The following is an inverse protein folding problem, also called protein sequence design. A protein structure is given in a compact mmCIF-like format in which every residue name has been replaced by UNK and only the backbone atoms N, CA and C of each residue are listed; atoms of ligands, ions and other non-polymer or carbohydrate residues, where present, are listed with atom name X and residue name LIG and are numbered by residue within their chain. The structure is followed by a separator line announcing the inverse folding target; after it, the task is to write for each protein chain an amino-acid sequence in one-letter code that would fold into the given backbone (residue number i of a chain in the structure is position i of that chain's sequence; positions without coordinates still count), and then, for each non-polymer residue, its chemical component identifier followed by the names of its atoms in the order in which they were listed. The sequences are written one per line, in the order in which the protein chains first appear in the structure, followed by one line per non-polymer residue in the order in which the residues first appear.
data_IF_881886732540
#
_entry.id   IF_881886732540
#
_cell.length_a   1.000
_cell.length_b   1.000
_cell.length_c   1.000
_cell.angle_alpha   90.00
_cell.angle_beta   90.00
_cell.angle_gamma   90.00
#
_symmetry.space_group_name_H-M   'P 1'
#
loop_
_entity.id
_entity.type
_entity.pdbx_description
1 polymer ?
#
# COMPACT_ATOMS: atom_id res chain seq x y z
N UNK A 1 4.59 42.22 -43.46
CA UNK A 1 5.71 42.48 -43.65
C UNK A 1 7.10 42.42 -43.13
N UNK A 2 8.23 41.95 -43.79
CA UNK A 2 9.60 41.75 -43.11
C UNK A 2 9.69 40.77 -42.43
N UNK A 3 10.64 39.46 -42.57
CA UNK A 3 11.01 38.91 -43.57
C UNK A 3 12.59 39.30 -42.98
N UNK A 4 13.63 38.18 -42.66
CA UNK A 4 14.67 37.70 -43.39
C UNK A 4 16.01 38.04 -42.01
N UNK A 5 16.81 37.22 -41.75
CA UNK A 5 18.23 36.08 -42.45
C UNK A 5 18.45 35.60 -41.07
N UNK A 6 18.79 34.33 -41.33
CA UNK A 6 19.82 32.88 -42.06
C UNK A 6 21.34 33.82 -41.96
N UNK A 7 21.96 33.01 -40.95
CA UNK A 7 23.43 33.06 -41.28
C UNK A 7 23.83 31.59 -40.62
N UNK A 8 23.97 30.46 -41.37
CA UNK A 8 25.10 29.16 -41.42
C UNK A 8 26.78 29.91 -41.32
N UNK A 9 26.95 29.54 -40.05
CA UNK A 9 28.61 28.90 -40.32
C UNK A 9 29.28 27.58 -39.87
N UNK A 10 29.84 26.97 -40.98
CA UNK A 10 30.30 25.54 -40.67
C UNK A 10 31.69 25.75 -40.42
N UNK A 11 32.24 24.45 -40.39
CA UNK A 11 34.05 24.37 -40.65
C UNK A 11 34.61 24.72 -38.99
N UNK A 12 35.65 23.78 -38.41
CA UNK A 12 36.46 22.50 -39.54
C UNK A 12 36.56 21.29 -38.31
N UNK A 13 36.81 20.15 -39.28
CA UNK A 13 37.69 18.85 -38.32
C UNK A 13 38.93 19.20 -38.28
N UNK A 14 39.32 18.24 -37.32
CA UNK A 14 40.83 18.01 -37.45
C UNK A 14 40.66 16.34 -36.69
N UNK A 15 41.41 15.58 -37.75
CA UNK A 15 41.58 14.31 -36.99
C UNK A 15 43.59 14.41 -36.66
N UNK A 16 43.48 13.79 -35.32
CA UNK A 16 44.63 13.07 -35.36
C UNK A 16 44.59 11.72 -34.81
N UNK A 17 44.98 10.90 -36.11
CA UNK A 17 45.46 9.08 -35.43
C UNK A 17 46.45 9.61 -35.41
N UNK A 18 47.00 7.92 -33.76
CA UNK A 18 48.51 7.64 -33.78
C UNK A 18 48.16 6.71 -32.59
N UNK A 19 47.83 5.41 -32.04
CA UNK A 19 48.36 4.58 -32.88
C UNK A 19 48.31 3.33 -31.50
N UNK A 20 48.49 1.80 -32.28
CA UNK A 20 48.41 0.71 -31.85
C UNK A 20 49.25 0.31 -30.64
N UNK A 21 48.73 -0.37 -29.55
CA UNK A 21 50.18 -1.42 -28.98
C UNK A 21 48.57 -2.30 -28.33
N UNK A 22 48.94 -3.34 -29.37
CA UNK A 22 47.96 -4.76 -28.67
C UNK A 22 49.23 -5.17 -27.34
N UNK A 23 48.33 -5.93 -26.35
CA UNK A 23 48.85 -6.44 -25.36
C UNK A 23 47.78 -7.12 -24.53
N UNK A 24 47.30 -8.49 -24.49
CA UNK A 24 47.09 -8.84 -23.23
C UNK A 24 45.70 -9.45 -22.58
N UNK A 25 44.74 -10.16 -23.06
CA UNK A 25 43.59 -10.76 -22.06
C UNK A 25 44.73 -11.59 -21.03
N UNK A 26 44.22 -11.19 -19.72
CA UNK A 26 43.69 -12.58 -18.98
C UNK A 26 42.23 -12.34 -18.46
N UNK A 27 41.69 -13.58 -17.89
CA UNK A 27 40.49 -14.45 -17.15
C UNK A 27 39.46 -13.70 -16.75
N UNK A 28 38.54 -14.82 -17.41
CA UNK A 28 36.80 -14.21 -17.02
C UNK A 28 37.21 -14.02 -15.41
N UNK A 29 36.51 -13.22 -14.80
CA UNK A 29 36.03 -13.28 -13.36
C UNK A 29 34.80 -13.22 -13.47
N UNK A 30 33.93 -14.13 -13.05
CA UNK A 30 32.44 -14.47 -12.94
C UNK A 30 32.56 -13.70 -11.77
N UNK A 31 31.66 -12.33 -11.85
CA UNK A 31 31.23 -11.88 -10.72
C UNK A 31 29.55 -12.49 -10.72
N UNK A 32 29.83 -13.27 -9.52
CA UNK A 32 28.43 -13.30 -8.95
C UNK A 32 27.68 -12.07 -8.20
N UNK A 33 27.68 -11.34 -8.17
CA UNK A 33 27.00 -10.02 -7.64
C UNK A 33 25.49 -10.38 -7.30
N UNK A 34 25.70 -11.69 -6.56
CA UNK A 34 24.49 -12.02 -5.39
C UNK A 34 24.42 -10.42 -4.60
N UNK A 35 22.87 -9.33 -5.22
CA UNK A 35 22.36 -8.59 -4.64
C UNK A 35 21.98 -9.28 -3.63
N UNK A 36 22.50 -9.42 -2.86
CA UNK A 36 21.62 -9.57 -1.04
C UNK A 36 21.52 -8.23 -1.21
N UNK A 37 19.95 -7.97 -1.02
CA UNK A 37 19.13 -7.65 -0.52
C UNK A 37 19.38 -6.86 0.95
N UNK A 38 20.65 -5.98 1.54
CA UNK A 38 20.29 -5.50 3.14
C UNK A 38 19.49 -5.52 3.72
N UNK A 39 19.47 -7.08 4.28
CA UNK A 39 18.57 -6.64 5.52
C UNK A 39 17.98 -5.45 6.66
N UNK A 40 17.28 -4.40 6.67
CA UNK A 40 17.07 -3.66 7.16
C UNK A 40 15.99 -4.59 8.34
N UNK A 41 17.15 -4.65 9.13
CA UNK A 41 16.65 -4.99 10.84
C UNK A 41 15.49 -4.85 11.53
N UNK A 42 15.22 -3.69 11.11
CA UNK A 42 14.19 -3.02 11.66
C UNK A 42 12.45 -2.67 11.19
N UNK A 43 12.62 -4.30 10.14
CA UNK A 43 11.19 -3.90 9.61
C UNK A 43 10.35 -4.58 10.99
N UNK A 44 9.17 -3.67 11.33
CA UNK A 44 7.98 -4.52 11.77
C UNK A 44 7.59 -5.98 11.58
N UNK A 45 7.94 -6.62 12.15
CA UNK A 45 7.92 -8.42 12.06
C UNK A 45 5.96 -8.33 12.59
N UNK A 46 5.46 -8.46 11.63
CA UNK A 46 3.89 -8.85 11.36
C UNK A 46 3.63 -11.08 11.53
N UNK A 47 2.78 -10.94 12.50
CA UNK A 47 2.65 -12.26 12.84
C UNK A 47 1.97 -13.09 11.67
N UNK A 48 1.28 -12.58 10.98
CA UNK A 48 1.11 -13.05 9.40
C UNK A 48 1.87 -12.42 8.28
N UNK A 49 3.00 -13.37 7.67
CA UNK A 49 3.21 -12.65 6.41
C UNK A 49 3.15 -13.87 5.39
N UNK A 50 3.20 -13.59 4.07
CA UNK A 50 3.63 -14.15 3.05
C UNK A 50 4.69 -13.37 2.04
N UNK A 51 5.36 -14.13 1.01
CA UNK A 51 6.19 -13.72 0.07
C UNK A 51 5.53 -12.90 -0.49
N UNK A 52 6.33 -11.76 -1.49
CA UNK A 52 5.71 -10.90 -2.41
C UNK A 52 5.06 -11.81 -3.56
N UNK A 53 5.24 -12.95 -4.01
CA UNK A 53 4.75 -13.84 -4.77
C UNK A 53 3.31 -14.80 -4.59
N UNK A 54 3.63 -14.97 -3.25
CA UNK A 54 2.13 -15.29 -2.32
C UNK A 54 1.27 -14.58 -2.46
N UNK A 55 1.53 -13.47 -2.23
CA UNK A 55 0.37 -11.96 -2.21
C UNK A 55 -0.35 -12.12 -3.39
N UNK A 56 0.73 -11.91 -4.50
CA UNK A 56 0.16 -11.70 -5.94
C UNK A 56 -0.19 -12.74 -6.71
N UNK A 57 -0.35 -13.88 -6.05
CA UNK A 57 -1.24 -15.00 -5.95
C UNK A 57 -2.36 -14.97 -5.35
N UNK A 58 -2.48 -14.68 -3.66
CA UNK A 58 -3.42 -14.43 -2.85
C UNK A 58 -4.52 -13.64 -3.88
N UNK A 59 -3.72 -12.31 -4.02
CA UNK A 59 -4.96 -11.42 -4.10
C UNK A 59 -5.04 -10.61 -5.65
N UNK A 60 -6.46 -10.09 -5.88
CA UNK A 60 -6.85 -9.44 -6.97
C UNK A 60 -5.42 -8.13 -7.58
N UNK A 61 -5.09 -7.84 -8.88
CA UNK A 61 -4.50 -6.39 -8.85
C UNK A 61 -4.78 -5.95 -8.05
N UNK A 62 -6.02 -5.11 -8.16
CA UNK A 62 -6.38 -3.96 -7.55
C UNK A 62 -6.24 -4.29 -5.89
N UNK A 63 -6.50 -5.51 -5.34
CA UNK A 63 -6.28 -5.38 -3.92
C UNK A 63 -4.92 -5.21 -3.52
N UNK A 64 -3.73 -6.29 -4.47
CA UNK A 64 -2.57 -6.21 -4.28
C UNK A 64 -1.95 -4.80 -4.31
N UNK A 65 -2.62 -3.62 -5.42
CA UNK A 65 -2.11 -2.21 -5.09
C UNK A 65 -2.51 -1.60 -4.40
N UNK A 66 -3.38 -1.79 -3.62
CA UNK A 66 -3.90 -1.23 -2.59
C UNK A 66 -2.96 -1.84 -1.26
N UNK A 67 -3.52 -3.14 -0.82
CA UNK A 67 -2.78 -3.96 0.58
C UNK A 67 -1.20 -3.78 0.26
N UNK A 68 -0.41 -3.73 -0.37
CA UNK A 68 0.88 -3.70 -0.30
C UNK A 68 1.86 -2.91 -1.26
N UNK A 69 1.14 -2.03 -2.02
CA UNK A 69 1.58 -1.16 -2.97
C UNK A 69 1.59 0.39 -2.17
N UNK A 70 0.63 0.57 -1.20
CA UNK A 70 0.02 1.48 -0.29
C UNK A 70 -0.59 2.46 -1.23
N UNK A 71 -1.49 1.82 -2.57
CA UNK A 71 -2.57 2.48 -3.63
C UNK A 71 -4.14 2.74 -3.04
N UNK A 72 -4.45 3.64 -3.49
CA UNK A 72 -5.95 4.35 -3.00
C UNK A 72 -6.95 3.96 -4.29
N UNK A 73 -8.04 3.59 -4.15
CA UNK A 73 -8.97 3.04 -5.11
C UNK A 73 -10.23 4.50 -5.46
N UNK A 74 -10.46 4.89 -6.38
CA UNK A 74 -10.78 5.85 -6.75
C UNK A 74 -11.96 6.06 -5.85
N UNK A 75 -12.73 7.55 -5.46
CA UNK A 75 -13.73 7.99 -5.06
C UNK A 75 -14.93 7.43 -5.24
N UNK A 76 -16.11 6.97 -4.25
CA UNK A 76 -17.39 6.64 -5.34
C UNK A 76 -17.43 5.01 -5.32
N UNK A 77 -16.02 4.21 -6.08
CA UNK A 77 -16.06 3.11 -7.19
C UNK A 77 -15.85 1.75 -5.69
N UNK A 78 -15.14 1.81 -4.86
CA UNK A 78 -14.98 0.22 -4.11
C UNK A 78 -16.99 0.22 -3.58
N UNK A 79 -16.88 -1.00 -3.24
CA UNK A 79 -18.14 -1.85 -3.04
C UNK A 79 -18.80 -1.50 -1.55
N UNK A 80 -17.98 -0.85 -0.63
CA UNK A 80 -18.33 -0.88 0.61
C UNK A 80 -18.29 1.07 1.06
N UNK A 81 -18.12 1.43 -0.29
CA UNK A 81 -18.04 3.26 0.14
C UNK A 81 -19.53 3.84 0.92
N UNK A 82 -20.85 3.47 0.20
CA UNK A 82 -21.72 3.18 0.91
C UNK A 82 -22.85 2.00 1.75
N UNK A 83 -22.24 1.18 1.42
CA UNK A 83 -23.16 -0.16 2.04
C UNK A 83 -23.51 0.04 3.90
N UNK A 84 -24.54 -0.40 3.93
CA UNK A 84 -25.15 -0.45 5.19
C UNK A 84 -25.69 -1.73 6.05
N UNK A 85 -25.19 -2.85 4.99
CA UNK A 85 -25.11 -3.69 5.58
C UNK A 85 -24.81 -4.03 6.80
N UNK A 86 -25.20 -4.92 8.15
CA UNK A 86 -24.60 -5.19 9.15
C UNK A 86 -23.52 -6.46 9.02
N UNK A 87 -22.76 -6.11 10.14
CA UNK A 87 -21.09 -6.89 9.58
C UNK A 87 -20.26 -6.93 10.31
N UNK A 88 -19.01 -8.12 9.86
CA UNK A 88 -17.56 -7.11 10.60
C UNK A 88 -16.75 -7.02 9.06
N UNK A 89 -15.77 -5.80 9.24
CA UNK A 89 -15.14 -5.76 8.25
C UNK A 89 -13.72 -6.64 8.67
N UNK A 90 -13.68 -7.96 7.64
CA UNK A 90 -12.20 -7.87 7.63
C UNK A 90 -10.75 -7.44 6.92
N UNK A 91 -9.73 -7.72 7.51
CA UNK A 91 -8.57 -7.54 6.67
C UNK A 91 -8.53 -8.37 4.94
N UNK A 92 -8.85 -7.76 3.45
CA UNK A 92 -8.96 -8.50 2.45
C UNK A 92 -7.54 -9.23 2.55
N UNK A 93 -6.46 -9.15 2.73
CA UNK A 93 -5.72 -9.93 2.73
C UNK A 93 -5.46 -11.17 4.34
N UNK A 94 -5.45 -11.11 5.20
CA UNK A 94 -5.16 -12.02 6.14
C UNK A 94 -6.54 -12.49 6.94
N UNK A 95 -7.31 -11.32 6.73
CA UNK A 95 -8.80 -12.24 7.05
C UNK A 95 -9.16 -11.77 8.58
N UNK A 96 -8.10 -11.08 8.75
CA UNK A 96 -8.45 -10.34 10.77
C UNK A 96 -9.59 -9.46 10.78
N UNK A 97 -10.23 -9.30 12.00
CA UNK A 97 -11.29 -8.43 12.30
C UNK A 97 -10.57 -7.00 12.54
N UNK A 98 -11.09 -6.11 11.51
CA UNK A 98 -10.77 -4.75 11.77
C UNK A 98 -11.67 -3.98 12.24
N UNK A 99 -13.08 -3.77 11.68
CA UNK A 99 -14.42 -3.06 11.81
C UNK A 99 -15.52 -3.65 12.18
N UNK A 100 -16.80 -2.70 12.40
CA UNK A 100 -18.34 -3.38 12.53
C UNK A 100 -18.62 -2.43 12.00
N UNK A 101 -20.13 -2.62 11.49
CA UNK A 101 -20.73 -2.26 10.71
C UNK A 101 -20.98 -0.86 11.74
N UNK A 102 -21.45 -1.09 12.98
CA UNK A 102 -21.85 -0.05 13.68
C UNK A 102 -21.57 1.09 13.75
N UNK A 103 -19.87 1.01 13.79
CA UNK A 103 -18.83 2.17 13.55
C UNK A 103 -19.03 2.74 12.06
N UNK A 104 -19.60 2.06 11.50
CA UNK A 104 -19.40 2.92 9.64
C UNK A 104 -20.61 3.73 9.85
N UNK A 105 -19.84 5.05 8.99
CA UNK A 105 -20.85 5.97 8.94
C UNK A 105 -20.37 6.67 7.73
N UNK A 106 -21.29 7.63 7.01
CA UNK A 106 -21.44 8.65 5.93
C UNK A 106 -20.77 9.66 5.73
N UNK A 107 -18.98 9.42 5.32
CA UNK A 107 -18.55 10.60 5.58
C UNK A 107 -18.31 11.65 4.12
N UNK A 108 -19.28 11.41 3.23
CA UNK A 108 -19.30 11.69 1.78
C UNK A 108 -17.95 11.84 0.86
N UNK A 109 -17.27 11.16 1.60
CA UNK A 109 -15.47 11.26 1.25
C UNK A 109 -15.39 10.16 -0.40
N UNK A 110 -16.50 9.86 -0.33
CA UNK A 110 -16.55 7.89 -1.20
C UNK A 110 -15.26 6.96 -0.97
N UNK A 111 -15.18 6.77 0.50
CA UNK A 111 -14.57 5.39 0.94
C UNK A 111 -15.17 4.96 2.36
N UNK A 112 -15.15 3.88 2.82
CA UNK A 112 -15.92 3.47 3.67
C UNK A 112 -15.53 4.24 4.82
N UNK A 113 -15.99 4.71 5.89
CA UNK A 113 -15.31 5.60 6.99
C UNK A 113 -16.15 4.78 8.67
N UNK A 114 -14.97 4.80 9.49
CA UNK A 114 -15.43 3.61 10.65
C UNK A 114 -14.95 4.93 11.57
N UNK A 115 -16.01 5.10 12.36
CA UNK A 115 -15.57 6.33 13.78
C UNK A 115 -14.95 5.54 14.79
N UNK A 116 -14.49 4.08 14.62
CA UNK A 116 -13.61 3.38 15.62
C UNK A 116 -13.11 1.79 15.22
N UNK A 117 -12.24 1.63 15.82
CA UNK A 117 -11.88 0.38 15.32
C UNK A 117 -12.28 -1.31 16.31
N UNK A 118 -12.04 -2.25 16.13
CA UNK A 118 -12.99 -3.52 16.23
C UNK A 118 -12.67 -3.67 17.82
N UNK A 119 -11.34 -3.47 17.98
CA UNK A 119 -10.52 -3.86 19.31
C UNK A 119 -8.96 -3.19 19.08
N UNK A 120 -8.78 -2.85 20.12
CA UNK A 120 -7.24 -2.33 20.41
C UNK A 120 -5.82 -3.17 19.61
N UNK A 121 -5.32 -2.66 19.32
CA UNK A 121 -4.47 -3.60 18.91
C UNK A 121 -4.69 -4.43 17.10
N UNK A 122 -5.79 -4.07 17.12
CA UNK A 122 -6.27 -4.66 15.63
C UNK A 122 -5.92 -3.59 14.20
N UNK A 123 -5.88 -2.64 14.13
CA UNK A 123 -4.62 -1.53 13.64
C UNK A 123 -3.23 -1.35 14.17
N UNK A 124 -2.03 -1.05 13.79
CA UNK A 124 -1.48 -0.01 13.88
C UNK A 124 -1.46 1.50 12.61
N UNK A 125 -0.78 2.32 13.08
CA UNK A 125 -0.23 3.64 12.32
C UNK A 125 1.25 4.12 12.64
N UNK A 126 1.07 4.52 11.44
CA UNK A 126 2.78 5.35 11.01
C UNK A 126 2.24 6.58 9.73
N UNK A 127 3.09 7.33 10.23
CA UNK A 127 3.39 9.12 9.30
C UNK A 127 3.59 8.58 7.64
N UNK A 128 3.11 9.07 7.27
CA UNK A 128 2.80 9.17 5.43
C UNK A 128 2.75 10.54 5.36
N UNK A 129 3.97 10.84 4.46
CA UNK A 129 4.39 11.87 3.89
C UNK A 129 4.30 11.64 2.43
N UNK A 130 3.80 10.97 1.58
CA UNK A 130 3.83 10.60 0.69
C UNK A 130 2.91 12.06 -0.54
N UNK A 131 3.07 12.28 -1.67
CA UNK A 131 2.79 12.83 -2.64
C UNK A 131 2.69 14.62 -1.84
N UNK A 132 3.01 14.95 -1.08
CA UNK A 132 3.55 16.03 -0.51
C UNK A 132 2.52 16.54 0.53
N UNK A 133 2.02 15.01 1.33
CA UNK A 133 0.79 15.48 2.68
C UNK A 133 1.62 15.42 3.46
N UNK A 134 1.41 15.54 5.00
CA UNK A 134 1.37 14.77 6.27
C UNK A 134 -0.26 14.35 6.83
N UNK A 135 -0.19 12.61 6.54
CA UNK A 135 -1.34 11.83 7.10
C UNK A 135 -1.16 10.69 8.18
N UNK A 136 -1.56 10.69 8.63
CA UNK A 136 -1.52 8.58 9.58
C UNK A 136 -1.98 8.03 8.64
N UNK A 137 -0.87 7.13 8.28
CA UNK A 137 -1.39 5.88 7.72
C UNK A 137 -2.17 4.89 8.45
N UNK A 138 -3.16 4.06 8.16
CA UNK A 138 -3.67 2.97 8.69
C UNK A 138 -3.27 1.44 8.43
N UNK A 139 -2.85 0.77 8.96
CA UNK A 139 -2.30 -1.06 8.89
C UNK A 139 -3.45 -2.24 9.21
N UNK A 140 -3.15 -3.06 9.10
CA UNK A 140 -3.25 -3.83 9.65
C UNK A 140 -2.30 -4.65 10.38
N UNK A 141 -2.62 -4.92 11.32
CA UNK A 141 -1.58 -5.13 12.50
C UNK A 141 -1.14 -6.76 12.74
N UNK A 142 -1.99 -7.70 12.21
CA UNK A 142 -1.26 -8.74 11.55
C UNK A 142 -0.64 -8.88 10.64
N UNK A 143 -0.83 -8.26 9.13
CA UNK A 143 0.03 -8.71 8.33
C UNK A 143 0.73 -7.61 7.61
N UNK A 144 0.33 -6.48 8.19
CA UNK A 144 0.88 -5.06 7.71
C UNK A 144 0.35 -4.60 6.57
N UNK A 145 -0.54 -5.04 5.79
CA UNK A 145 -1.48 -4.37 4.94
C UNK A 145 -1.69 -2.87 4.68
N UNK A 146 -1.27 -1.94 3.74
CA UNK A 146 -2.34 -0.83 3.87
C UNK A 146 -4.15 -0.52 3.67
N UNK A 147 -4.25 -0.25 4.49
CA UNK A 147 -5.68 -0.07 5.01
C UNK A 147 -6.34 0.73 4.42
N UNK A 148 -5.80 2.07 4.30
CA UNK A 148 -6.10 3.82 4.48
C UNK A 148 -5.77 4.23 5.23
N UNK A 149 -6.49 5.53 5.99
CA UNK A 149 -5.49 6.80 6.74
C UNK A 149 -6.88 7.10 8.06
N UNK A 150 -6.06 7.47 9.19
CA UNK A 150 -6.61 7.80 10.30
C UNK A 150 -6.78 9.89 10.30
N UNK A 151 -8.27 10.31 10.39
CA UNK A 151 -8.29 11.79 10.38
C UNK A 151 -8.83 12.34 11.71
N UNK A 152 -8.85 13.06 12.34
CA UNK A 152 -9.00 13.73 13.40
C UNK A 152 -10.78 14.47 13.37
N UNK A 153 -11.49 14.28 12.03
CA UNK A 153 -12.44 15.10 11.66
C UNK A 153 -13.93 14.01 11.51
N UNK A 154 -13.69 12.83 12.62
CA UNK A 154 -14.93 12.27 12.93
C UNK A 154 -15.97 12.52 13.84
N UNK A 155 -16.75 11.86 13.65
CA UNK A 155 -17.69 11.70 15.13
C UNK A 155 -17.78 11.60 16.88
N UNK A 156 -18.57 12.17 17.61
CA UNK A 156 -18.29 11.71 18.65
C UNK A 156 -18.81 10.01 19.14
N UNK A 157 -18.20 9.55 19.87
CA UNK A 157 -17.32 9.85 21.01
C UNK A 157 -15.35 10.10 21.30
N UNK A 158 -15.14 9.48 19.73
CA UNK A 158 -13.78 9.10 19.24
C UNK A 158 -13.19 10.25 18.49
N UNK A 159 -13.84 11.23 17.74
CA UNK A 159 -13.15 12.30 16.82
C UNK A 159 -12.64 11.84 15.46
N UNK A 160 -12.48 10.20 15.84
CA UNK A 160 -11.62 10.12 14.38
C UNK A 160 -12.65 9.33 13.28
N UNK A 161 -12.26 9.43 11.90
CA UNK A 161 -12.35 9.07 11.10
C UNK A 161 -11.73 8.18 10.07
N UNK A 162 -11.68 6.91 10.48
CA UNK A 162 -11.06 5.69 9.77
C UNK A 162 -11.39 5.32 8.19
N UNK A 163 -11.07 6.17 7.03
CA UNK A 163 -11.19 6.46 5.69
C UNK A 163 -10.06 5.16 5.35
N UNK A 164 -10.78 3.85 5.06
CA UNK A 164 -10.15 2.86 4.33
C UNK A 164 -10.85 2.66 3.01
N UNK A 165 -10.02 1.73 1.86
CA UNK A 165 -10.57 1.56 0.94
C UNK A 165 -10.91 -0.01 1.21
N UNK A 166 -12.03 0.22 0.45
CA UNK A 166 -13.25 -1.15 -0.24
C UNK A 166 -12.09 -2.31 -0.39
N UNK A 167 -11.00 -2.60 -1.14
CA UNK A 167 -10.43 -3.25 -2.06
C UNK A 167 -9.71 -3.29 -0.76
N UNK A 168 -9.17 -2.99 0.35
CA UNK A 168 -8.54 -3.72 1.80
C UNK A 168 -9.21 -4.19 2.68
N UNK A 169 -10.68 -4.22 2.48
CA UNK A 169 -11.47 -4.83 3.30
C UNK A 169 -12.28 -6.00 2.79
N UNK A 170 -13.18 -6.76 3.71
CA UNK A 170 -13.98 -7.68 3.05
C UNK A 170 -15.76 -7.68 4.34
N UNK A 171 -16.56 -7.52 3.77
CA UNK A 171 -17.87 -7.67 4.74
C UNK A 171 -17.96 -9.28 4.90
N UNK A 172 -18.09 -9.06 6.49
CA UNK A 172 -18.59 -10.76 6.67
C UNK A 172 -19.62 -10.94 7.35
N UNK A 173 -21.01 -10.85 6.48
CA UNK A 173 -22.54 -10.99 7.38
C UNK A 173 -22.25 -12.14 8.97
N UNK A 174 -22.38 -11.11 10.22
CA UNK A 174 -22.28 -12.22 11.51
C UNK A 174 -23.53 -13.03 11.72
N UNK A 175 -24.66 -13.08 10.78
CA UNK A 175 -25.32 -13.90 11.05
C UNK A 175 -25.31 -15.51 9.98
N UNK A 176 -23.78 -15.44 9.22
CA UNK A 176 -23.59 -16.57 8.41
C UNK A 176 -22.91 -17.56 9.54
N UNK A 177 -23.29 -19.18 9.77
CA UNK A 177 -22.71 -19.89 10.86
C UNK A 177 -20.76 -19.88 10.77
N UNK A 178 -20.30 -19.75 11.89
CA UNK A 178 -18.59 -19.93 12.23
C UNK A 178 -18.17 -18.66 11.82
N UNK A 179 -19.05 -17.55 11.76
CA UNK A 179 -18.33 -15.89 11.71
C UNK A 179 -17.17 -15.81 13.31
N UNK A 180 -17.51 -16.19 14.36
CA UNK A 180 -16.67 -15.70 15.74
C UNK A 180 -16.07 -17.01 15.54
N UNK A 181 -14.93 -17.66 14.51
CA UNK A 181 -13.99 -18.51 14.45
C UNK A 181 -12.37 -17.95 15.24
N UNK A 182 -12.45 -16.47 14.89
CA UNK A 182 -11.14 -16.10 15.43
C UNK A 182 -10.68 -16.58 16.85
N UNK A 183 -10.18 -18.06 16.93
CA UNK A 183 -9.86 -18.80 18.09
C UNK A 183 -8.65 -18.10 18.91
N UNK A 184 -7.72 -16.68 18.31
CA UNK A 184 -6.72 -16.08 19.00
C UNK A 184 -7.21 -14.87 19.80
N UNK A 185 -8.03 -14.31 19.62
CA UNK A 185 -8.81 -13.52 21.15
C UNK A 185 -8.84 -13.48 22.80
N UNK A 186 -9.02 -15.17 22.95
CA UNK A 186 -8.78 -15.39 24.18
C UNK A 186 -7.72 -16.71 24.86
N UNK A 187 -6.38 -15.19 24.65
CA UNK A 187 -5.67 -16.03 25.78
C UNK A 187 -4.85 -14.82 26.54
N UNK A 188 -5.54 -14.64 28.07
CA UNK A 188 -5.29 -13.78 29.01
C UNK A 188 -3.74 -13.67 29.14
#
# INVERSE_FOLDING_TARGET
MKTIYCLLAAAAVLAVLVGCQAGNTPAALNSNTNAESANNTNAMKFPYHLTEDEWRKKLTPEQYHVLREAGTEPAFTGQYWNTKEPGVYRCAACGAILFKSDDKFDSGCGWPSFSDIMAQGKVITREDYSYGMHRTEVLCANCGSHLGHVFDDGPAPTGLRYCINSASIQLQDTNTPGWNTDKTAEKK
#
